data_IF_082054215962
#
_entry.id   IF_082054215962
#
_cell.length_a   1.000
_cell.length_b   1.000
_cell.length_c   1.000
_cell.angle_alpha   90.00
_cell.angle_beta   90.00
_cell.angle_gamma   90.00
#
_symmetry.space_group_name_H-M   'P 1'
#
loop_
_entity.id
_entity.type
_entity.pdbx_description
1 polymer ?
#
# COMPACT_ATOMS: atom_id res chain seq x y z
N UNK A 1 -5.64 13.95 -28.30
CA UNK A 1 -4.64 15.29 -27.64
C UNK A 1 -4.70 15.29 -26.28
N UNK A 2 -4.13 14.17 -25.43
CA UNK A 2 -3.52 14.17 -23.97
C UNK A 2 -2.37 13.76 -24.03
N UNK A 3 -1.68 15.13 -24.22
CA UNK A 3 0.31 15.40 -23.68
C UNK A 3 0.20 16.91 -23.06
N UNK A 4 0.04 16.44 -21.57
CA UNK A 4 0.94 17.47 -20.74
C UNK A 4 0.39 17.07 -19.17
N UNK A 5 0.54 16.30 -18.39
CA UNK A 5 0.11 16.02 -17.17
C UNK A 5 1.32 15.11 -16.57
N UNK A 6 2.01 14.86 -17.23
CA UNK A 6 3.16 13.54 -16.67
C UNK A 6 4.12 13.74 -15.86
N UNK A 7 4.72 15.06 -15.93
CA UNK A 7 5.98 15.75 -14.58
C UNK A 7 5.62 16.40 -13.57
N UNK A 8 5.18 15.08 -12.62
CA UNK A 8 4.94 15.34 -11.39
C UNK A 8 6.34 14.17 -10.48
N UNK A 9 6.52 13.60 -11.28
CA UNK A 9 7.69 12.75 -10.21
C UNK A 9 9.27 12.85 -11.01
N UNK A 10 9.81 14.29 -10.81
CA UNK A 10 10.95 14.03 -10.35
C UNK A 10 11.81 13.02 -10.08
N UNK A 11 12.62 11.95 -10.63
CA UNK A 11 13.86 11.27 -10.19
C UNK A 11 14.51 11.53 -8.97
N UNK A 12 14.74 11.65 -7.79
CA UNK A 12 15.21 12.25 -6.53
C UNK A 12 16.19 11.30 -6.52
N UNK A 13 17.44 11.20 -6.14
CA UNK A 13 18.91 10.66 -5.58
C UNK A 13 17.81 9.28 -4.56
N UNK A 14 18.66 8.02 -5.25
CA UNK A 14 18.59 6.98 -4.37
C UNK A 14 18.83 6.95 -2.89
N UNK A 15 17.23 6.68 -2.17
CA UNK A 15 17.33 6.75 -0.66
C UNK A 15 18.70 5.54 -0.39
N UNK A 16 19.66 5.65 0.41
CA UNK A 16 20.65 5.07 1.03
C UNK A 16 20.13 3.57 0.82
N UNK A 17 20.12 2.56 -0.40
CA UNK A 17 20.26 1.63 -0.16
C UNK A 17 21.25 0.67 1.22
N UNK A 18 19.94 -0.01 2.38
CA UNK A 18 20.84 -0.19 3.44
C UNK A 18 22.02 -1.43 2.76
N UNK A 19 22.77 -1.61 3.44
CA UNK A 19 23.85 -2.88 3.26
C UNK A 19 23.51 -3.77 3.22
N UNK A 20 22.07 -4.22 3.47
CA UNK A 20 21.40 -5.38 3.63
C UNK A 20 20.59 -6.17 2.66
N UNK A 21 20.93 -5.73 1.62
CA UNK A 21 20.37 -5.63 -0.09
C UNK A 21 19.11 -6.31 -0.10
N UNK A 22 18.46 -6.47 0.58
CA UNK A 22 16.60 -6.51 1.01
C UNK A 22 16.07 -5.74 1.51
N UNK A 23 16.40 -4.69 1.82
CA UNK A 23 15.89 -3.69 2.29
C UNK A 23 16.22 -2.26 1.78
N UNK A 24 15.08 -1.64 1.61
CA UNK A 24 15.75 0.04 1.36
C UNK A 24 14.48 0.85 2.42
N UNK A 25 15.59 1.66 2.84
CA UNK A 25 14.81 2.92 3.38
C UNK A 25 15.46 4.30 2.97
N UNK A 26 14.25 5.26 3.50
CA UNK A 26 14.57 7.04 3.30
C UNK A 26 15.19 7.14 4.75
N UNK A 27 16.21 7.93 4.63
CA UNK A 27 16.29 9.01 6.18
C UNK A 27 15.30 9.67 6.25
N UNK A 28 15.26 11.10 7.42
CA UNK A 28 13.81 11.48 7.80
C UNK A 28 13.69 12.50 6.57
N UNK A 29 12.37 12.87 6.19
CA UNK A 29 11.91 13.55 5.26
C UNK A 29 11.03 14.63 6.10
N UNK A 30 11.12 15.68 5.21
CA UNK A 30 9.67 16.62 5.67
C UNK A 30 8.87 16.64 5.10
N UNK A 31 7.35 17.07 6.08
CA UNK A 31 6.23 17.16 5.54
C UNK A 31 5.58 18.55 6.02
N UNK A 32 4.29 18.86 5.92
CA UNK A 32 3.60 19.85 6.23
C UNK A 32 3.60 20.18 7.40
N UNK A 33 3.42 18.93 8.73
CA UNK A 33 3.05 18.74 9.70
C UNK A 33 3.70 17.97 10.36
N UNK A 34 5.51 18.03 10.14
CA UNK A 34 6.24 17.04 10.82
C UNK A 34 7.29 16.56 9.81
N UNK A 35 7.53 15.19 10.27
CA UNK A 35 8.68 14.41 9.39
C UNK A 35 7.80 13.13 8.85
N UNK A 36 8.73 12.33 8.04
CA UNK A 36 7.96 11.02 7.51
C UNK A 36 9.57 10.06 7.54
N UNK A 37 9.04 9.21 7.93
CA UNK A 37 9.93 7.46 7.62
C UNK A 37 9.25 6.67 6.45
N UNK A 38 10.05 6.43 5.63
CA UNK A 38 9.75 4.61 4.76
C UNK A 38 10.61 3.79 4.50
N UNK A 39 10.26 2.62 4.70
CA UNK A 39 11.05 1.69 4.41
C UNK A 39 10.72 0.44 3.76
N UNK A 40 11.15 -0.32 2.95
CA UNK A 40 10.56 -1.44 2.27
C UNK A 40 11.22 -3.09 2.16
N UNK A 41 11.41 -3.90 2.24
CA UNK A 41 11.65 -5.25 2.19
C UNK A 41 11.03 -5.70 1.31
N UNK A 42 11.96 -6.69 0.46
CA UNK A 42 11.32 -7.66 -0.96
C UNK A 42 11.77 -9.11 -0.43
N UNK A 43 10.15 -9.53 -0.68
CA UNK A 43 10.49 -11.07 -0.34
C UNK A 43 10.05 -11.27 -2.40
N UNK A 44 9.20 -11.44 -3.00
CA UNK A 44 8.74 -11.46 -4.11
C UNK A 44 10.41 -11.62 -4.91
N UNK A 45 10.11 -12.31 -5.83
CA UNK A 45 10.72 -12.10 -7.35
C UNK A 45 11.19 -10.87 -7.92
N UNK A 46 10.37 -10.26 -8.34
CA UNK A 46 9.84 -8.76 -8.39
C UNK A 46 9.23 -7.97 -7.00
N UNK A 47 9.48 -7.09 -6.92
CA UNK A 47 8.65 -6.62 -5.77
C UNK A 47 7.16 -6.24 -6.15
N UNK A 48 6.63 -6.47 -5.88
CA UNK A 48 4.86 -5.98 -5.97
C UNK A 48 3.96 -5.18 -5.47
N UNK A 49 4.57 -5.18 -4.19
CA UNK A 49 4.35 -3.75 -3.29
C UNK A 49 4.85 -2.59 -4.10
N UNK A 50 4.18 -1.11 -4.19
CA UNK A 50 4.53 -0.18 -4.06
C UNK A 50 4.61 0.78 -3.01
N UNK A 51 5.32 1.80 -3.06
CA UNK A 51 4.85 3.06 -2.24
C UNK A 51 5.75 4.67 -1.96
N UNK A 52 4.57 5.60 -1.68
CA UNK A 52 5.14 6.77 -2.27
C UNK A 52 4.34 7.76 -1.19
N UNK A 53 4.87 9.05 -1.08
CA UNK A 53 4.32 9.85 -0.13
C UNK A 53 4.79 11.62 -1.07
N UNK A 54 4.08 12.56 -0.91
CA UNK A 54 3.75 13.95 -1.99
C UNK A 54 3.40 14.83 -0.72
N UNK A 55 5.01 15.29 -0.58
CA UNK A 55 4.74 16.57 0.19
C UNK A 55 4.68 17.98 -0.46
N UNK A 56 3.39 18.46 0.03
CA UNK A 56 3.08 20.06 -0.61
C UNK A 56 3.25 20.69 0.68
N UNK A 57 2.68 22.22 0.48
CA UNK A 57 2.51 23.03 1.85
C UNK A 57 0.95 22.84 1.84
N UNK A 58 0.16 22.52 0.95
CA UNK A 58 -1.26 22.58 0.78
C UNK A 58 -1.60 20.86 1.62
N UNK A 59 -1.19 20.14 1.34
CA UNK A 59 -1.73 18.68 1.76
C UNK A 59 -0.15 17.32 1.37
N UNK A 60 -0.40 16.34 2.46
CA UNK A 60 0.57 15.42 2.67
C UNK A 60 -0.42 14.14 2.06
N UNK A 61 -0.13 14.17 1.17
CA UNK A 61 -0.51 12.66 0.38
C UNK A 61 0.35 11.14 0.21
N UNK A 62 -0.09 10.04 0.89
CA UNK A 62 0.34 8.80 1.43
C UNK A 62 0.02 7.71 0.81
N UNK A 63 0.65 7.02 -0.14
CA UNK A 63 0.12 5.30 -0.84
C UNK A 63 1.21 4.64 -0.53
N UNK A 64 0.35 3.67 0.03
CA UNK A 64 0.91 2.17 0.16
C UNK A 64 0.11 0.69 -0.87
N UNK A 65 0.47 0.59 -1.63
CA UNK A 65 -0.11 -0.37 -2.94
C UNK A 65 0.71 -1.81 -3.14
N UNK A 66 -0.13 -2.94 -1.79
CA UNK A 66 -0.09 -4.00 -2.28
C UNK A 66 -0.26 -4.46 -3.30
N UNK A 67 0.72 -5.52 -4.33
CA UNK A 67 -0.13 -5.60 -5.63
C UNK A 67 0.01 -7.52 -5.76
N UNK A 68 -0.59 -7.76 -6.32
CA UNK A 68 -0.14 -9.41 -6.39
C UNK A 68 -0.98 -9.35 -7.76
N UNK A 69 -0.36 -11.43 -8.08
CA UNK A 69 -0.32 -11.71 -9.57
C UNK A 69 0.47 -11.01 -10.64
N UNK A 70 1.42 -10.04 -10.55
CA UNK A 70 2.13 -9.14 -11.06
C UNK A 70 2.63 -8.09 -10.54
N UNK A 71 3.48 -7.18 -10.75
CA UNK A 71 3.58 -5.56 -9.93
C UNK A 71 2.84 -4.44 -11.14
N UNK A 72 2.32 -4.73 -11.83
CA UNK A 72 1.57 -4.04 -12.91
C UNK A 72 0.55 -2.78 -12.70
N UNK A 73 -0.44 -3.19 -11.61
CA UNK A 73 -1.44 -2.51 -10.74
C UNK A 73 -1.40 -1.53 -9.88
N UNK A 74 0.29 -2.49 -8.60
CA UNK A 74 0.72 -1.57 -8.01
C UNK A 74 1.41 -0.15 -8.84
N UNK A 75 2.32 -0.62 -9.28
CA UNK A 75 3.36 0.02 -10.38
C UNK A 75 2.33 1.38 -10.95
N UNK A 76 0.72 0.95 -11.26
CA UNK A 76 0.33 1.83 -12.28
C UNK A 76 -0.60 2.86 -11.08
N UNK A 77 -0.96 2.47 -10.04
CA UNK A 77 -1.68 2.88 -9.01
C UNK A 77 -0.13 4.58 -8.38
N UNK A 78 0.64 3.76 -8.14
CA UNK A 78 1.82 4.52 -8.04
C UNK A 78 1.96 6.14 -8.69
N UNK A 79 1.75 5.59 -10.08
CA UNK A 79 1.95 6.37 -11.09
C UNK A 79 0.49 7.73 -11.53
N UNK A 80 -0.64 7.06 -11.10
CA UNK A 80 -2.01 7.24 -11.26
C UNK A 80 -2.97 8.14 -10.74
N UNK A 81 -3.05 7.27 -9.07
CA UNK A 81 -3.66 7.71 -8.12
C UNK A 81 -3.80 8.96 -7.51
N UNK A 82 -2.12 9.66 -7.32
CA UNK A 82 -2.00 10.94 -7.12
C UNK A 82 -2.59 11.79 -7.65
N UNK A 83 -2.06 12.24 -9.13
CA UNK A 83 -2.84 12.85 -10.08
C UNK A 83 -4.09 13.11 -10.23
N UNK A 84 -5.38 11.37 -10.17
CA UNK A 84 -6.67 11.78 -9.78
C UNK A 84 -6.43 12.32 -8.41
N UNK A 85 -6.19 11.95 -7.59
CA UNK A 85 -6.42 13.08 -6.13
C UNK A 85 -6.59 14.24 -6.10
N UNK A 86 -5.49 15.25 -6.71
CA UNK A 86 -5.29 16.06 -6.80
C UNK A 86 -6.09 16.79 -7.92
N UNK A 87 -6.59 16.52 -8.93
CA UNK A 87 -7.37 16.58 -9.96
C UNK A 87 -8.73 16.78 -9.51
N UNK A 88 -9.07 16.17 -8.99
CA UNK A 88 -10.74 15.98 -8.09
C UNK A 88 -10.55 16.62 -6.48
N UNK A 89 -9.62 17.11 -6.35
CA UNK A 89 -9.10 17.73 -5.09
C UNK A 89 -9.72 19.48 -5.88
N UNK A 90 -8.57 19.50 -6.77
CA UNK A 90 -9.24 20.79 -7.53
C UNK A 90 -10.54 21.47 -7.97
N UNK A 91 -11.26 20.39 -8.27
CA UNK A 91 -12.53 20.78 -8.71
C UNK A 91 -13.72 20.59 -7.18
N UNK A 92 -13.12 20.18 -6.14
CA UNK A 92 -14.13 20.13 -5.36
C UNK A 92 -13.37 21.49 -4.44
N UNK A 93 -12.88 22.54 -4.62
CA UNK A 93 -11.86 23.31 -3.72
C UNK A 93 -11.15 22.87 -2.84
N UNK A 94 -10.37 21.75 -2.50
CA UNK A 94 -9.98 21.06 -1.57
C UNK A 94 -9.67 19.11 -1.60
N UNK A 95 -9.31 18.65 -0.19
CA UNK A 95 -9.36 17.48 -1.08
C UNK A 95 -10.60 17.06 0.50
N UNK A 96 -12.00 15.81 -0.01
CA UNK A 96 -12.20 15.79 0.39
C UNK A 96 -13.02 14.27 0.04
N UNK A 97 -13.84 13.41 0.79
CA UNK A 97 -14.48 12.21 0.56
C UNK A 97 -14.40 11.63 -1.05
N UNK A 98 -15.56 12.77 -1.30
CA UNK A 98 -15.84 12.55 -2.84
C UNK A 98 -14.69 12.66 -3.71
N UNK A 99 -14.20 13.90 -3.90
CA UNK A 99 -12.70 13.60 -4.42
C UNK A 99 -11.72 12.41 -4.47
N UNK A 100 -11.68 11.94 -3.19
CA UNK A 100 -11.02 10.61 -2.81
C UNK A 100 -11.79 9.49 -3.68
N UNK A 101 -13.27 9.48 -3.52
CA UNK A 101 -14.01 8.72 -4.43
C UNK A 101 -13.60 8.21 -5.41
N UNK A 102 -13.66 9.13 -6.36
CA UNK A 102 -13.34 9.86 -7.60
C UNK A 102 -12.40 9.11 -8.26
N UNK A 103 -11.34 10.04 -7.28
CA UNK A 103 -9.98 9.27 -7.46
C UNK A 103 -9.36 7.79 -7.89
N UNK A 104 -10.39 7.20 -6.77
CA UNK A 104 -10.01 5.89 -7.13
C UNK A 104 -11.36 5.16 -8.08
N UNK A 105 -12.22 5.50 -8.24
CA UNK A 105 -13.20 5.19 -9.73
C UNK A 105 -12.19 5.36 -10.80
N UNK A 106 -11.69 6.40 -11.08
CA UNK A 106 -10.99 6.79 -12.18
C UNK A 106 -9.54 5.92 -12.34
N UNK A 107 -8.98 6.19 -11.19
CA UNK A 107 -7.99 4.77 -11.25
C UNK A 107 -8.20 3.39 -11.79
N UNK A 108 -9.54 2.58 -11.15
CA UNK A 108 -9.71 1.48 -11.82
C UNK A 108 -10.10 1.44 -13.32
N UNK A 109 -11.01 2.62 -13.63
CA UNK A 109 -11.58 2.76 -14.99
C UNK A 109 -10.22 2.94 -16.05
N UNK A 110 -9.35 3.70 -15.20
CA UNK A 110 -7.76 3.94 -16.31
C UNK A 110 -7.43 2.57 -16.59
N UNK A 111 -7.11 1.79 -15.35
CA UNK A 111 -6.52 0.64 -14.93
C UNK A 111 -7.06 -0.69 -16.07
N UNK A 112 -8.52 -0.69 -15.69
CA UNK A 112 -9.16 -1.64 -17.08
C UNK A 112 -9.19 -1.08 -18.46
N UNK A 113 -8.72 0.36 -18.74
CA UNK A 113 -8.42 0.29 -19.72
C UNK A 113 -6.82 -0.37 -20.64
N UNK A 114 -6.28 0.01 -19.90
CA UNK A 114 -4.65 -1.07 -19.74
C UNK A 114 -4.81 -2.27 -19.81
N UNK A 115 -6.08 -2.90 -19.64
CA UNK A 115 -5.73 -4.17 -19.55
C UNK A 115 -6.87 -4.63 -21.20
N UNK A 116 -7.59 -4.00 -21.20
CA UNK A 116 -8.23 -3.98 -22.84
C UNK A 116 -7.19 -3.90 -23.93
N UNK A 117 -6.38 -2.87 -23.88
CA UNK A 117 -5.07 -3.04 -24.74
C UNK A 117 -4.20 -3.96 -24.88
N UNK A 118 -4.00 -4.35 -23.61
CA UNK A 118 -3.15 -4.84 -23.73
C UNK A 118 -3.51 -6.51 -23.92
N UNK A 119 -4.60 -7.01 -23.95
CA UNK A 119 -5.73 -8.37 -23.58
C UNK A 119 -4.99 -9.45 -24.56
N UNK A 120 -4.83 -9.09 -25.33
CA UNK A 120 -4.73 -9.97 -26.83
C UNK A 120 -2.88 -10.45 -26.62
N UNK A 121 -2.09 -9.54 -26.08
CA UNK A 121 -0.66 -10.21 -25.85
C UNK A 121 -0.62 -10.36 -24.77
N UNK A 122 -0.90 -9.73 -23.31
CA UNK A 122 -0.80 -10.03 -22.12
C UNK A 122 -2.27 -10.23 -21.30
N UNK A 123 -2.68 -11.65 -21.70
CA UNK A 123 -3.74 -11.84 -20.83
C UNK A 123 -3.83 -11.74 -19.67
N UNK A 124 -2.60 -12.60 -18.99
CA UNK A 124 -2.18 -12.24 -17.49
C UNK A 124 -2.67 -10.91 -16.83
N UNK A 125 -2.55 -10.08 -17.50
CA UNK A 125 -2.56 -8.50 -17.07
C UNK A 125 -4.27 -8.81 -15.93
N UNK A 126 -5.17 -9.32 -16.99
CA UNK A 126 -6.27 -9.03 -15.71
C UNK A 126 -6.35 -9.97 -14.61
N UNK A 127 -5.79 -10.34 -14.27
CA UNK A 127 -5.53 -11.02 -13.04
C UNK A 127 -4.29 -10.41 -12.49
N UNK A 128 -4.04 -9.76 -12.39
CA UNK A 128 -3.30 -8.73 -11.47
C UNK A 128 -3.79 -7.23 -10.80
N UNK A 129 -3.84 -7.43 -9.82
CA UNK A 129 -4.15 -6.67 -8.88
C UNK A 129 -3.48 -6.01 -7.55
N UNK A 130 -4.14 -4.78 -7.38
CA UNK A 130 -3.58 -4.26 -6.16
C UNK A 130 -4.45 -4.06 -4.94
N UNK A 131 -4.17 -4.23 -3.93
CA UNK A 131 -5.00 -3.18 -2.62
C UNK A 131 -4.09 -1.79 -2.75
N UNK A 132 -5.27 -0.75 -2.02
CA UNK A 132 -4.34 0.31 -2.58
C UNK A 132 -4.87 1.16 -0.94
N UNK A 133 -4.13 1.42 -0.23
CA UNK A 133 -4.31 2.27 0.94
C UNK A 133 -3.61 4.14 0.53
N UNK A 134 -4.66 4.64 0.82
CA UNK A 134 -4.51 5.93 0.74
C UNK A 134 -4.70 7.18 2.25
N UNK A 135 -3.31 7.91 2.66
CA UNK A 135 -3.22 8.75 3.43
C UNK A 135 -3.57 10.18 3.01
N UNK A 136 -4.15 11.11 3.36
CA UNK A 136 -4.26 12.21 3.07
C UNK A 136 -4.65 13.37 4.14
N UNK A 137 -3.27 14.16 4.83
CA UNK A 137 -3.71 15.36 5.80
C UNK A 137 -3.68 16.25 4.91
N UNK A 138 -5.00 17.03 5.15
CA UNK A 138 -5.24 18.69 4.59
C UNK A 138 -5.53 19.53 5.65
N UNK A 139 -4.76 20.61 5.78
CA UNK A 139 -5.31 21.36 7.36
C UNK A 139 -4.80 20.47 8.02
N UNK A 140 -6.40 20.49 9.12
CA UNK A 140 -6.17 19.72 10.42
C UNK A 140 -6.89 18.71 9.68
N UNK A 141 -7.48 18.04 8.88
CA UNK A 141 -8.09 17.01 8.45
C UNK A 141 -7.49 16.00 8.14
N UNK A 142 -7.93 14.44 8.46
CA UNK A 142 -7.28 13.23 7.42
C UNK A 142 -7.99 13.08 7.24
N UNK A 143 -7.97 12.13 6.19
CA UNK A 143 -8.71 11.05 5.40
C UNK A 143 -7.67 9.96 5.15
N UNK A 144 -8.52 8.64 5.39
CA UNK A 144 -7.71 7.18 4.95
C UNK A 144 -8.51 6.59 4.37
N UNK A 145 -8.30 6.40 3.21
CA UNK A 145 -8.99 5.40 2.28
C UNK A 145 -8.49 4.30 2.01
N UNK A 146 -8.70 3.23 2.46
CA UNK A 146 -8.45 1.63 2.49
C UNK A 146 -9.48 1.17 1.37
N UNK A 147 -8.51 0.11 0.80
CA UNK A 147 -9.35 -0.80 -0.66
C UNK A 147 -8.05 -2.22 -0.32
N UNK A 148 -8.99 -3.38 0.40
CA UNK A 148 -7.92 -4.35 0.54
C UNK A 148 -7.55 -4.22 1.93
N UNK A 149 -6.36 -5.22 2.52
CA UNK A 149 -6.03 -5.65 3.88
C UNK A 149 -4.28 -4.91 4.19
N UNK A 150 -3.98 -4.12 3.34
CA UNK A 150 -3.29 -2.85 4.00
C UNK A 150 -3.76 -2.18 5.00
N UNK A 151 -3.32 -1.71 6.09
CA UNK A 151 -3.53 -0.65 7.29
C UNK A 151 -3.09 0.30 7.35
N UNK A 152 -3.98 1.26 8.29
CA UNK A 152 -3.46 2.69 8.59
C UNK A 152 -4.13 2.70 10.50
N UNK A 153 -2.76 3.06 11.12
CA UNK A 153 -2.78 2.79 12.29
C UNK A 153 -2.12 4.25 13.44
N UNK A 154 -3.15 4.97 14.02
CA UNK A 154 -2.52 5.83 14.64
C UNK A 154 -1.87 5.39 16.53
N UNK A 155 -0.67 6.27 15.94
CA UNK A 155 -0.17 6.36 17.73
C UNK A 155 -0.24 7.66 18.34
N UNK A 156 -1.46 7.50 19.39
CA UNK A 156 -2.09 8.51 19.93
C UNK A 156 -1.46 8.54 21.77
N UNK A 157 -0.96 9.81 22.13
CA UNK A 157 -0.16 9.81 23.28
C UNK A 157 -1.16 9.78 24.39
N UNK A 158 -1.15 8.48 25.72
CA UNK A 158 -2.11 9.25 26.66
C UNK A 158 -2.05 9.94 27.39
N UNK A 159 -3.00 11.26 27.78
CA UNK A 159 -2.97 12.43 28.57
C UNK A 159 -2.55 11.75 30.05
N UNK A 160 -1.59 12.64 30.49
CA UNK A 160 -0.82 12.23 31.76
C UNK A 160 0.00 10.79 31.90
N UNK A 161 0.41 10.33 30.58
CA UNK A 161 1.26 8.93 30.28
C UNK A 161 2.46 8.81 29.83
N UNK A 162 3.26 7.88 30.14
CA UNK A 162 4.23 7.58 29.44
C UNK A 162 4.51 6.60 28.45
N UNK A 163 3.18 6.81 27.56
CA UNK A 163 2.75 5.40 26.80
C UNK A 163 1.88 5.95 25.48
N UNK A 164 1.97 5.56 24.82
CA UNK A 164 1.03 5.42 23.76
C UNK A 164 -0.47 4.66 23.12
N UNK A 165 -1.39 4.62 22.57
CA UNK A 165 -2.26 3.73 22.32
C UNK A 165 -2.03 3.74 20.76
N UNK A 166 -2.86 2.60 20.69
CA UNK A 166 -3.60 2.65 18.83
C UNK A 166 -4.49 2.37 18.93
N UNK A 167 -4.81 3.11 17.24
CA UNK A 167 -6.06 3.27 17.37
C UNK A 167 -5.85 2.97 15.66
N UNK A 168 -6.68 1.75 15.55
CA UNK A 168 -6.70 1.50 14.02
C UNK A 168 -8.35 2.13 13.43
N UNK A 169 -7.29 2.60 11.90
CA UNK A 169 -7.95 3.73 10.95
C UNK A 169 -8.74 3.54 9.68
N UNK A 170 -8.39 1.95 9.51
CA UNK A 170 -9.29 1.36 8.34
C UNK A 170 -9.43 -0.39 8.77
N UNK A 171 -10.30 -0.59 7.62
CA UNK A 171 -10.95 -2.28 7.74
C UNK A 171 -10.17 -2.96 6.87
N UNK A 172 -9.82 -3.96 7.55
CA UNK A 172 -8.58 -5.36 6.36
C UNK A 172 -10.12 -5.61 5.75
N UNK A 173 -10.53 -5.45 4.60
CA UNK A 173 -11.51 -5.97 3.67
C UNK A 173 -10.71 -7.53 3.04
N UNK A 174 -10.64 -8.53 4.28
CA UNK A 174 -10.03 -9.68 3.70
C UNK A 174 -11.32 -10.53 4.32
N UNK A 175 -10.88 -11.71 3.63
CA UNK A 175 -12.28 -12.86 4.02
C UNK A 175 -11.89 -13.52 4.81
N UNK A 176 -10.30 -13.55 5.66
CA UNK A 176 -10.45 -13.66 7.30
C UNK A 176 -11.08 -13.19 8.32
N UNK A 177 -11.87 -12.11 7.63
CA UNK A 177 -12.81 -11.54 8.71
C UNK A 177 -14.06 -12.00 8.78
N UNK A 178 -14.73 -12.45 9.63
CA UNK A 178 -16.39 -13.13 9.51
C UNK A 178 -17.28 -11.58 8.43
N UNK A 179 -16.86 -10.45 9.51
CA UNK A 179 -17.83 -9.69 8.77
C UNK A 179 -17.81 -9.44 7.46
N UNK A 180 -16.49 -9.45 6.79
CA UNK A 180 -16.41 -9.39 5.38
C UNK A 180 -16.55 -10.53 4.69
N UNK A 181 -16.72 -11.71 5.19
CA UNK A 181 -17.41 -12.85 4.19
C UNK A 181 -18.86 -12.41 4.09
N UNK A 182 -19.54 -11.80 5.30
CA UNK A 182 -20.71 -11.79 5.70
C UNK A 182 -21.21 -10.45 4.33
N UNK A 183 -20.19 -9.59 4.13
CA UNK A 183 -20.54 -8.59 3.25
C UNK A 183 -20.44 -9.12 1.96
N UNK A 184 -19.44 -10.15 1.86
CA UNK A 184 -19.57 -10.51 0.24
C UNK A 184 -20.66 -11.61 -0.21
N UNK A 185 -20.95 -12.29 1.00
CA UNK A 185 -22.14 -13.09 0.62
C UNK A 185 -23.27 -12.44 0.66
N UNK A 186 -23.88 -11.12 1.25
CA UNK A 186 -24.96 -10.81 1.48
C UNK A 186 -24.70 -9.88 -0.21
N UNK A 187 -24.03 -9.48 -0.53
CA UNK A 187 -23.98 -9.07 -2.16
C UNK A 187 -23.68 -9.86 -3.60
N UNK A 188 -24.41 -11.20 -2.92
CA UNK A 188 -24.06 -12.75 -3.66
C UNK A 188 -25.17 -13.45 -3.43
N UNK A 189 -25.77 -13.40 -2.90
CA UNK A 189 -27.09 -14.37 -2.18
C UNK A 189 -26.92 -15.85 -2.99
N UNK A 190 -26.66 -15.57 -3.86
CA UNK A 190 -27.36 -16.47 -5.02
C UNK A 190 -25.71 -17.68 -5.58
N UNK A 191 -24.77 -17.35 -5.10
CA UNK A 191 -23.45 -17.86 -5.47
C UNK A 191 -23.09 -18.33 -4.30
N UNK A 192 -23.15 -19.35 -4.04
CA UNK A 192 -23.09 -20.70 -2.63
C UNK A 192 -21.67 -20.62 -2.62
N UNK A 193 -20.41 -20.40 -3.86
CA UNK A 193 -19.57 -20.67 -4.11
C UNK A 193 -18.80 -18.98 -4.08
N UNK A 194 -19.43 -18.25 -3.43
CA UNK A 194 -18.66 -16.68 -3.42
C UNK A 194 -17.37 -16.86 -2.42
N UNK A 195 -17.49 -17.39 -1.47
CA UNK A 195 -16.64 -17.39 -0.03
C UNK A 195 -16.43 -18.82 0.09
N UNK A 196 -15.34 -19.25 0.29
CA UNK A 196 -15.18 -20.70 0.41
C UNK A 196 -13.97 -20.84 1.52
N UNK A 197 -13.71 -21.95 1.78
CA UNK A 197 -12.12 -22.38 2.83
C UNK A 197 -11.87 -23.09 1.87
N UNK A 198 -10.35 -22.73 1.96
CA UNK A 198 -9.61 -23.88 0.99
C UNK A 198 -7.90 -23.40 0.99
N UNK A 199 -7.41 -24.53 0.63
CA UNK A 199 -6.11 -24.32 1.01
C UNK A 199 -5.73 -23.44 2.43
N UNK A 200 -6.36 -23.80 3.31
CA UNK A 200 -6.13 -23.66 5.03
C UNK A 200 -6.43 -22.15 4.93
N UNK A 201 -6.74 -21.42 4.15
CA UNK A 201 -7.82 -19.98 4.01
C UNK A 201 -8.99 -19.87 3.61
N UNK A 202 -9.88 -18.80 4.13
CA UNK A 202 -11.10 -17.88 3.35
C UNK A 202 -10.42 -17.55 2.05
N UNK A 203 -11.16 -17.90 0.31
CA UNK A 203 -10.81 -17.11 -0.52
C UNK A 203 -12.03 -16.99 -1.24
N UNK A 204 -12.16 -15.82 -2.04
CA UNK A 204 -13.39 -15.42 -2.54
C UNK A 204 -12.83 -16.22 -4.10
N UNK A 205 -14.01 -17.02 -4.42
CA UNK A 205 -14.26 -17.94 -5.65
C UNK A 205 -12.99 -18.54 -5.67
N UNK A 206 -12.40 -18.94 -4.10
CA UNK A 206 -11.43 -20.20 -3.78
C UNK A 206 -9.79 -19.75 -4.86
N UNK A 207 -9.80 -17.89 -4.74
CA UNK A 207 -8.72 -17.64 -5.48
C UNK A 207 -8.07 -16.57 -4.27
N UNK A 208 -8.63 -15.46 -4.53
CA UNK A 208 -7.93 -14.59 -3.57
C UNK A 208 -8.49 -13.93 -1.95
N UNK A 209 -8.03 -13.71 -1.29
CA UNK A 209 -8.48 -13.43 0.21
C UNK A 209 -8.66 -11.99 0.46
N UNK A 210 -8.35 -10.83 -0.39
CA UNK A 210 -9.25 -9.60 -0.22
C UNK A 210 -10.37 -9.93 -0.96
N UNK A 211 -11.22 -8.66 -0.32
CA UNK A 211 -12.52 -8.53 -1.43
C UNK A 211 -12.42 -7.43 -1.53
N UNK A 212 -11.54 -6.38 -2.03
CA UNK A 212 -11.38 -4.98 -3.02
C UNK A 212 -10.16 -4.79 -2.91
N UNK A 213 -9.47 -4.21 -4.43
CA UNK A 213 -8.72 -4.64 -5.14
C UNK A 213 -8.86 -3.54 -6.42
N UNK A 214 -7.78 -2.68 -6.45
CA UNK A 214 -7.98 -2.10 -8.30
C UNK A 214 -7.32 -3.10 -9.07
N UNK A 215 -7.83 -3.31 -10.54
CA UNK A 215 -7.55 -4.64 -11.65
C UNK A 215 -8.43 -5.92 -10.77
N UNK A 216 -7.90 -7.14 -10.94
CA UNK A 216 -8.22 -7.93 -10.95
C UNK A 216 -9.40 -8.51 -11.48
N UNK A 217 -9.23 -7.92 -12.84
CA UNK A 217 -10.41 -7.86 -13.84
C UNK A 217 -11.44 -8.80 -13.99
N UNK A 218 -10.96 -10.17 -14.00
CA UNK A 218 -10.94 -11.37 -14.25
C UNK A 218 -12.36 -11.82 -13.52
N UNK A 219 -12.11 -11.57 -12.04
CA UNK A 219 -13.04 -11.55 -10.99
C UNK A 219 -14.25 -10.18 -10.64
N UNK A 220 -14.03 -9.33 -11.57
CA UNK A 220 -14.63 -8.52 -12.01
C UNK A 220 -16.23 -8.38 -12.95
N UNK A 221 -15.05 -8.70 -14.29
CA UNK A 221 -15.74 -8.88 -15.47
C UNK A 221 -16.10 -10.07 -15.93
N UNK A 222 -17.36 -10.56 -16.10
CA UNK A 222 -17.38 -12.38 -16.52
C UNK A 222 -16.80 -12.50 -17.95
N UNK A 223 -17.09 -11.26 -18.66
CA UNK A 223 -16.22 -11.59 -19.98
C UNK A 223 -15.06 -11.94 -20.49
N UNK A 224 -13.94 -11.74 -19.30
CA UNK A 224 -12.44 -11.92 -19.11
C UNK A 224 -12.24 -13.47 -18.70
N UNK A 225 -13.09 -13.68 -17.70
CA UNK A 225 -12.95 -15.06 -17.16
C UNK A 225 -13.40 -16.12 -17.92
N UNK A 226 -14.26 -16.22 -18.95
CA UNK A 226 -14.97 -17.06 -19.89
C UNK A 226 -14.20 -16.46 -21.05
N UNK A 227 -13.62 -15.87 -21.63
CA UNK A 227 -13.15 -15.72 -23.20
C UNK A 227 -11.88 -17.03 -22.90
N UNK A 228 -11.73 -17.39 -24.09
CA UNK A 228 -10.62 -18.77 -24.22
C UNK A 228 -9.43 -18.44 -24.14
N UNK A 229 -8.67 -17.06 -24.17
CA UNK A 229 -7.47 -16.69 -23.60
C UNK A 229 -6.93 -16.73 -22.04
N UNK A 230 -8.44 -16.30 -21.78
CA UNK A 230 -7.92 -16.05 -20.16
C UNK A 230 -7.83 -18.10 -19.62
N UNK A 231 -9.14 -19.09 -20.28
CA UNK A 231 -8.58 -20.25 -20.10
C UNK A 231 -7.65 -21.08 -20.39
N UNK A 232 -6.67 -20.70 -21.01
CA UNK A 232 -5.44 -21.31 -21.30
C UNK A 232 -4.31 -20.66 -19.92
N UNK A 233 -4.50 -19.91 -19.33
CA UNK A 233 -4.11 -18.96 -18.09
C UNK A 233 -4.23 -19.53 -16.79
N UNK A 234 -5.48 -19.62 -16.39
CA UNK A 234 -6.46 -18.96 -15.58
C UNK A 234 -7.71 -20.62 -15.41
N UNK A 235 -8.49 -20.28 -13.99
CA UNK A 235 -9.38 -21.21 -13.90
C UNK A 235 -10.19 -20.50 -14.88
N UNK A 236 -11.68 -21.17 -15.45
CA UNK A 236 -12.89 -21.04 -15.42
C UNK A 236 -13.57 -20.54 -14.39
N UNK A 237 -14.11 -19.20 -14.13
CA UNK A 237 -14.70 -18.71 -12.82
C UNK A 237 -15.99 -18.48 -13.52
N UNK A 238 -17.27 -18.81 -12.70
CA UNK A 238 -18.59 -18.56 -13.03
C UNK A 238 -19.19 -17.51 -12.41
N UNK A 239 -18.82 -16.08 -12.50
CA UNK A 239 -19.12 -14.77 -12.36
C UNK A 239 -20.88 -14.50 -12.96
N UNK A 240 -21.83 -14.20 -11.98
CA UNK A 240 -22.61 -13.38 -11.97
C UNK A 240 -22.72 -12.23 -12.33
N UNK A 241 -21.90 -11.60 -11.14
CA UNK A 241 -21.50 -10.02 -10.78
C UNK A 241 -19.70 -10.17 -10.57
N UNK A 242 -19.69 -8.53 -10.31
CA UNK A 242 -18.23 -8.78 -9.87
C UNK A 242 -18.17 -8.99 -8.50
N UNK A 243 -16.89 -10.27 -8.16
CA UNK A 243 -16.94 -10.66 -6.77
C UNK A 243 -15.90 -9.91 -5.94
N UNK A 244 -14.93 -9.18 -6.61
CA UNK A 244 -14.38 -8.13 -5.70
C UNK A 244 -15.05 -6.44 -5.74
N UNK A 245 -14.88 -5.21 -5.40
CA UNK A 245 -14.70 -3.81 -5.15
C UNK A 245 -13.99 -3.41 -5.78
N UNK A 246 -13.93 -2.43 -6.43
CA UNK A 246 -13.01 -1.17 -6.51
C UNK A 246 -13.61 -0.01 -5.61
N UNK A 247 -14.02 0.15 -4.73
CA UNK A 247 -14.75 0.92 -4.13
C UNK A 247 -14.00 1.12 -2.44
N UNK A 248 -13.22 2.42 -2.22
CA UNK A 248 -12.74 2.40 -0.58
C UNK A 248 -13.70 2.33 0.28
N UNK A 249 -13.06 1.87 1.71
CA UNK A 249 -13.71 2.94 2.70
C UNK A 249 -12.86 3.83 3.01
N UNK A 250 -13.62 4.85 3.15
CA UNK A 250 -12.92 6.14 3.65
C UNK A 250 -13.19 7.07 4.67
N UNK A 251 -12.42 6.56 5.72
CA UNK A 251 -12.60 7.43 7.64
C UNK A 251 -12.20 8.88 7.38
N UNK A 252 -12.56 9.28 7.66
CA UNK A 252 -12.79 10.85 7.50
C UNK A 252 -12.47 11.47 9.34
N UNK A 253 -11.54 12.68 9.32
CA UNK A 253 -11.24 12.86 10.75
C UNK A 253 -10.38 14.10 11.30
N UNK A 254 -10.62 14.76 12.13
CA UNK A 254 -10.16 15.62 13.16
C UNK A 254 -8.94 15.26 13.55
N UNK A 255 -7.68 15.65 13.24
CA UNK A 255 -6.71 15.59 14.51
C UNK A 255 -6.69 16.02 15.52
N UNK A 256 -6.05 15.61 16.44
CA UNK A 256 -6.04 16.23 18.14
C UNK A 256 -4.51 16.29 18.24
N UNK A 257 -4.69 17.10 19.26
CA UNK A 257 -3.02 17.42 20.01
C UNK A 257 -2.06 16.17 20.31
N UNK A 258 -2.70 15.25 20.79
CA UNK A 258 -2.49 14.15 21.21
C UNK A 258 -1.95 13.04 20.24
N UNK A 259 -2.40 12.91 19.05
CA UNK A 259 -2.14 11.91 17.86
C UNK A 259 -0.91 12.47 17.76
N UNK A 260 0.16 11.69 17.53
CA UNK A 260 1.74 11.77 17.71
C UNK A 260 1.84 11.18 16.04
N UNK A 261 2.11 10.16 15.64
CA UNK A 261 2.01 9.72 14.23
C UNK A 261 0.83 8.61 13.40
N UNK A 262 1.40 8.41 12.06
CA UNK A 262 0.42 7.09 11.60
C UNK A 262 1.60 6.44 11.29
N UNK A 263 1.02 5.04 10.79
CA UNK A 263 1.81 4.07 10.49
C UNK A 263 0.85 3.45 8.85
N UNK A 264 1.53 3.47 7.96
CA UNK A 264 0.59 3.46 6.89
C UNK A 264 1.79 1.91 6.40
N UNK A 265 0.74 0.34 6.26
CA UNK A 265 2.06 -0.28 5.49
C UNK A 265 1.07 -1.53 4.73
N UNK A 266 1.55 -2.35 4.48
CA UNK A 266 1.20 -3.37 3.59
C UNK A 266 1.06 -4.71 3.97
N UNK A 267 -0.06 -5.62 4.44
CA UNK A 267 -0.25 -6.58 5.25
C UNK A 267 1.19 -7.68 5.48
N UNK A 268 2.11 -7.63 4.82
CA UNK A 268 3.89 -7.87 5.32
C UNK A 268 4.37 -7.15 6.45
N UNK A 269 3.50 -6.19 6.91
CA UNK A 269 4.01 -5.68 8.17
C UNK A 269 2.89 -6.30 9.09
N UNK A 270 1.46 -6.31 8.94
CA UNK A 270 0.65 -7.08 9.83
C UNK A 270 0.55 -8.22 10.22
N UNK A 271 0.80 -8.80 8.95
CA UNK A 271 0.83 -10.56 9.39
C UNK A 271 1.63 -11.07 10.72
N UNK A 272 2.61 -9.86 10.73
CA UNK A 272 3.84 -10.24 12.01
C UNK A 272 3.50 -9.43 13.44
N UNK A 273 2.79 -8.07 13.62
CA UNK A 273 3.02 -7.02 13.61
C UNK A 273 1.70 -7.08 14.58
N UNK A 274 1.49 -6.97 15.59
CA UNK A 274 -0.26 -6.16 15.88
C UNK A 274 0.12 -4.71 16.33
N UNK A 275 -1.27 -3.76 16.03
CA UNK A 275 -0.82 -2.50 16.11
C UNK A 275 -0.65 -1.94 17.17
N UNK A 276 -0.39 -2.39 18.31
CA UNK A 276 -0.17 -2.32 19.84
C UNK A 276 1.50 -2.30 19.48
N UNK A 277 2.01 -3.13 18.95
CA UNK A 277 3.17 -3.50 18.92
C UNK A 277 3.74 -2.74 17.93
N UNK A 278 3.50 -2.38 17.03
CA UNK A 278 3.85 -1.24 15.77
C UNK A 278 4.15 0.30 16.49
N UNK A 279 2.73 0.46 17.46
CA UNK A 279 2.75 1.65 17.79
C UNK A 279 3.70 1.86 18.97
N UNK A 280 3.65 0.84 19.87
CA UNK A 280 4.97 0.92 20.70
C UNK A 280 6.49 1.25 20.46
N UNK A 281 6.50 0.35 19.28
CA UNK A 281 8.13 0.58 18.50
C UNK A 281 8.03 1.92 18.13
N UNK A 282 7.24 2.44 17.24
CA UNK A 282 7.44 3.99 17.05
C UNK A 282 7.52 5.16 18.42
N UNK A 283 7.18 4.82 19.18
CA UNK A 283 6.61 5.44 20.21
C UNK A 283 7.77 5.63 20.88
N UNK A 284 8.42 4.63 21.70
CA UNK A 284 9.91 4.13 22.29
C UNK A 284 11.18 4.74 21.42
N UNK A 285 11.05 4.70 20.02
CA UNK A 285 12.59 4.55 19.79
C UNK A 285 12.61 5.98 18.61
N UNK A 286 13.87 6.32 18.75
CA UNK A 286 14.20 7.80 17.73
C UNK A 286 13.39 7.20 16.64
N UNK A 287 13.52 8.41 16.20
CA UNK A 287 12.74 8.75 14.48
C UNK A 287 13.57 8.09 13.50
N UNK A 288 14.92 8.51 13.68
CA UNK A 288 15.54 8.43 12.40
C UNK A 288 15.58 6.57 12.17
N UNK A 289 15.72 6.23 11.20
CA UNK A 289 15.62 4.54 10.63
C UNK A 289 14.10 4.10 11.09
N UNK A 290 13.18 4.48 11.66
CA UNK A 290 12.20 3.97 12.38
C UNK A 290 11.15 2.92 11.54
N UNK A 291 11.10 3.64 10.57
CA UNK A 291 10.53 2.73 8.92
C UNK A 291 10.73 1.40 8.90
N UNK A 292 12.36 1.69 8.87
CA UNK A 292 12.99 0.49 8.84
C UNK A 292 13.42 -0.32 10.52
N UNK A 293 13.16 -0.07 11.17
CA UNK A 293 12.95 -0.56 12.59
C UNK A 293 11.31 -1.38 12.84
N UNK A 294 10.55 -1.00 12.21
CA UNK A 294 8.97 -1.60 12.06
C UNK A 294 9.51 -2.99 11.00
N UNK A 295 10.37 -2.83 9.84
CA UNK A 295 10.36 -3.80 8.75
C UNK A 295 11.22 -5.08 9.35
N UNK A 296 12.21 -4.60 10.31
CA UNK A 296 13.06 -5.30 10.73
C UNK A 296 12.66 -6.03 11.96
N UNK A 297 11.71 -5.71 12.25
CA UNK A 297 10.63 -6.62 13.78
C UNK A 297 9.95 -7.37 13.24
N UNK A 298 9.12 -6.88 12.29
CA UNK A 298 8.05 -8.37 11.54
C UNK A 298 9.26 -9.16 10.77
N UNK A 299 10.65 -8.68 10.63
CA UNK A 299 11.16 -10.02 9.56
C UNK A 299 11.83 -11.38 10.96
N UNK A 300 12.00 -10.04 11.75
CA UNK A 300 12.65 -11.06 13.17
C UNK A 300 11.32 -11.56 13.52
N UNK A 301 9.93 -11.49 13.55
CA UNK A 301 8.86 -12.39 13.93
C UNK A 301 8.38 -13.45 12.91
N UNK A 302 8.62 -13.05 11.61
CA UNK A 302 8.40 -13.98 10.26
C UNK A 302 9.31 -15.18 10.67
N UNK A 303 10.69 -15.09 10.83
CA UNK A 303 11.92 -16.32 11.18
C UNK A 303 11.37 -16.65 12.03
N UNK A 304 10.86 -16.52 13.29
CA UNK A 304 10.46 -17.10 14.37
C UNK A 304 9.65 -17.69 13.94
N UNK A 305 8.86 -17.94 13.72
CA UNK A 305 8.07 -18.80 13.10
C UNK A 305 8.49 -20.08 11.80
N UNK A 306 9.38 -19.78 11.75
CA UNK A 306 10.50 -20.76 10.10
C UNK A 306 11.18 -21.13 11.03
N UNK A 307 12.02 -21.04 12.16
CA UNK A 307 12.82 -21.57 12.52
C UNK A 307 14.47 -21.24 12.38
N UNK A 308 14.35 -19.84 11.49
CA UNK A 308 15.13 -19.67 10.19
C UNK A 308 15.92 -18.32 11.24
N UNK A 309 17.46 -18.10 10.97
CA UNK A 309 17.66 -16.48 11.23
C UNK A 309 17.61 -15.36 10.68
N UNK A 310 17.38 -14.60 11.08
CA UNK A 310 16.92 -13.26 9.84
C UNK A 310 18.46 -12.84 9.10
N UNK A 311 20.08 -13.58 9.48
CA UNK A 311 20.73 -13.35 8.62
C UNK A 311 20.75 -14.80 7.48
N UNK A 312 20.26 -16.16 8.17
CA UNK A 312 20.15 -16.54 6.82
C UNK A 312 18.87 -16.25 5.77
N UNK A 313 18.01 -15.57 5.93
CA UNK A 313 16.98 -15.13 5.59
C UNK A 313 17.26 -14.38 4.50
N UNK A 314 18.63 -13.33 4.81
CA UNK A 314 19.50 -12.47 3.40
C UNK A 314 20.47 -13.46 2.41
N UNK A 315 20.46 -14.54 2.52
CA UNK A 315 20.89 -15.63 1.85
C UNK A 315 20.44 -16.44 1.06
N UNK A 316 19.01 -16.21 1.35
CA UNK A 316 18.21 -16.75 0.46
C UNK A 316 17.62 -16.10 -0.57
N UNK A 317 17.53 -16.80 -1.89
CA UNK A 317 17.14 -16.04 -3.06
C UNK A 317 16.06 -15.32 -3.12
N UNK A 318 15.83 -14.33 -4.15
CA UNK A 318 14.56 -13.88 -4.19
C UNK A 318 13.40 -14.63 -4.65
N UNK A 319 11.93 -14.25 -4.70
CA UNK A 319 11.20 -15.50 -4.93
C UNK A 319 10.81 -16.96 -3.72
N UNK A 320 12.13 -17.18 -3.64
CA UNK A 320 12.10 -18.35 -2.76
C UNK A 320 11.95 -17.81 -0.94
N UNK A 321 12.45 -16.35 -0.68
CA UNK A 321 12.19 -15.66 0.36
C UNK A 321 10.65 -15.73 0.31
N UNK A 322 9.47 -15.74 0.04
CA UNK A 322 8.16 -16.07 -0.32
C UNK A 322 7.40 -16.52 0.89
N UNK A 323 8.01 -17.97 1.15
CA UNK A 323 8.12 -18.20 2.47
C UNK A 323 8.03 -18.37 3.16
N UNK A 324 8.64 -17.24 3.84
CA UNK A 324 9.25 -16.69 5.13
C UNK A 324 8.60 -15.30 5.41
N UNK A 325 8.27 -14.69 4.38
CA UNK A 325 7.62 -13.45 4.81
C UNK A 325 6.98 -12.71 3.54
N UNK A 326 5.93 -11.92 3.39
CA UNK A 326 5.79 -11.18 2.03
C UNK A 326 6.96 -9.94 1.95
N UNK A 327 6.73 -9.00 0.46
CA UNK A 327 6.71 -8.03 0.66
C UNK A 327 6.28 -6.80 1.70
N UNK A 328 7.20 -6.26 1.90
CA UNK A 328 6.64 -5.29 3.52
C UNK A 328 6.94 -3.64 2.77
N UNK A 329 6.26 -2.91 3.11
CA UNK A 329 6.16 -1.41 2.41
C UNK A 329 5.55 -1.06 3.95
N UNK A 330 6.70 0.21 4.85
CA UNK A 330 6.06 0.53 5.46
C UNK A 330 6.70 2.67 5.45
N UNK A 331 5.19 3.19 5.64
CA UNK A 331 5.06 4.81 6.02
C UNK A 331 5.09 5.23 7.37
N UNK A 332 5.46 5.85 7.87
CA UNK A 332 5.33 6.28 8.98
C UNK A 332 5.11 7.95 8.91
N UNK A 333 4.27 8.83 9.54
CA UNK A 333 4.11 9.88 9.41
C UNK A 333 3.79 10.57 10.85
N UNK A 334 4.73 11.25 11.79
CA UNK A 334 5.13 12.03 12.57
C UNK A 334 3.35 13.44 12.56
N UNK A 335 3.15 14.08 13.52
CA UNK A 335 2.51 15.14 13.46
C UNK A 335 2.82 16.09 14.63
N UNK A 336 3.67 16.92 14.41
CA UNK A 336 4.06 17.76 15.75
C UNK A 336 3.50 19.11 15.36
N UNK A 337 2.40 19.42 14.43
CA UNK A 337 1.85 20.52 14.19
C UNK A 337 1.25 21.53 15.82
N UNK A 338 1.37 20.34 16.60
CA UNK A 338 0.92 21.26 18.30
C UNK A 338 2.06 21.54 19.25
N UNK A 339 3.21 20.98 18.98
CA UNK A 339 4.38 20.92 19.94
C UNK A 339 5.55 22.43 20.00
N UNK A 340 4.84 23.70 19.20
CA UNK A 340 5.38 24.54 19.18
C UNK A 340 7.06 24.68 18.74
N UNK A 341 7.13 23.62 17.79
CA UNK A 341 8.51 23.90 17.36
C UNK A 341 8.37 24.78 16.36
N UNK A 342 9.40 25.84 15.82
CA UNK A 342 10.12 26.69 14.64
C UNK A 342 9.61 25.43 13.42
N UNK A 343 8.78 26.49 12.37
CA UNK A 343 8.86 25.64 11.14
C UNK A 343 10.09 24.84 10.19
N UNK A 344 10.10 23.79 10.43
CA UNK A 344 11.20 22.91 10.37
C UNK A 344 11.61 22.90 8.77
N UNK A 345 12.53 23.99 8.16
CA UNK A 345 12.57 24.06 6.93
C UNK A 345 11.41 23.36 5.76
N UNK A 346 10.53 24.69 5.55
CA UNK A 346 9.78 24.88 4.21
C UNK A 346 10.17 24.00 3.26
N UNK A 347 9.11 23.30 3.25
CA UNK A 347 8.73 22.22 2.18
C UNK A 347 8.55 23.33 0.92
N UNK A 348 10.28 23.34 0.50
CA UNK A 348 9.95 24.15 -0.72
C UNK A 348 8.43 24.55 -1.05
N UNK A 349 8.48 25.64 -2.06
CA UNK A 349 7.01 26.09 -2.92
C UNK A 349 6.92 24.89 -4.03
N UNK A 350 8.23 23.90 -4.41
CA UNK A 350 7.80 23.20 -4.89
C UNK A 350 7.09 21.39 -3.87
N UNK A 351 6.23 20.96 -4.68
CA UNK A 351 5.56 19.95 -4.02
C UNK A 351 6.96 18.40 -4.28
N UNK A 352 7.22 17.65 -3.29
CA UNK A 352 8.08 16.56 -3.22
C UNK A 352 7.70 15.67 -3.16
N UNK A 353 8.31 14.23 -4.17
CA UNK A 353 7.60 12.98 -4.23
C UNK A 353 8.24 12.36 -3.58
N UNK A 354 8.60 11.14 -2.84
CA UNK A 354 9.46 10.35 -2.28
C UNK A 354 8.75 9.07 -2.32
N UNK A 355 9.63 8.14 -3.83
CA UNK A 355 8.59 6.73 -3.63
C UNK A 355 9.66 5.89 -3.10
N UNK A 356 9.45 4.42 -2.52
CA UNK A 356 10.15 3.53 -2.62
C UNK A 356 10.67 2.90 -3.85
N UNK A 357 11.50 2.49 -3.85
CA UNK A 357 12.21 1.99 -5.54
C UNK A 357 11.22 0.64 -6.30
N UNK A 358 11.00 1.05 -7.53
CA UNK A 358 10.20 -0.72 -7.74
C UNK A 358 10.67 -1.73 -7.59
N UNK A 359 12.15 -1.89 -7.13
CA UNK A 359 12.35 -3.55 -6.71
C UNK A 359 13.48 -2.41 -6.16
N UNK A 360 13.79 -3.31 -4.59
CA UNK A 360 14.50 -2.89 -3.64
C UNK A 360 16.06 -2.63 -4.29
N UNK A 361 16.61 -4.26 -5.27
CA UNK A 361 17.43 -4.00 -5.90
C UNK A 361 17.86 -3.39 -7.37
N UNK A 362 16.80 -2.47 -7.66
CA UNK A 362 17.21 -2.12 -8.66
C UNK A 362 18.26 -0.70 -8.54
N UNK A 363 18.31 -0.48 -7.47
CA UNK A 363 19.79 0.27 -6.83
C UNK A 363 21.20 0.50 -6.30
N UNK A 364 21.12 -0.99 -6.79
CA UNK A 364 22.61 -1.74 -6.78
C UNK A 364 22.84 -2.16 -8.26
N UNK A 365 22.19 -2.21 -9.05
CA UNK A 365 22.81 -2.37 -10.28
C UNK A 365 23.46 -1.16 -11.17
N UNK A 366 23.65 0.51 -10.41
CA UNK A 366 24.94 0.78 -11.46
C UNK A 366 26.25 0.38 -10.92
N UNK A 367 27.02 -0.78 -10.31
CA UNK A 367 27.99 -1.34 -9.90
C UNK A 367 28.34 -2.36 -10.96
N UNK A 368 27.78 -2.67 -12.32
CA UNK A 368 27.78 -3.84 -12.75
C UNK A 368 27.66 -3.59 -14.20
N UNK A 369 28.42 -2.47 -14.89
CA UNK A 369 28.57 -1.89 -16.50
C UNK A 369 29.81 -1.15 -16.29
N UNK A 370 30.80 -2.40 -16.17
CA UNK A 370 32.10 -2.32 -16.87
C UNK A 370 33.05 -3.65 -16.76
N UNK A 371 33.31 -4.84 -17.21
CA UNK A 371 34.00 -5.61 -17.54
C UNK A 371 32.98 -6.28 -18.74
N UNK A 372 33.33 -6.68 -19.87
CA UNK A 372 32.81 -7.20 -21.28
C UNK A 372 32.80 -6.98 -22.10
#
# INVERSE_FOLDING_TARGET
MLRAVARCCGHWPPGAAAADGMLWQTELRPHAAGEFSMAAAQANLVMEDQAQVLASPSATLVGVYDGHGGPDASRFLRSALFPHVQRFAKEQGGVTAEAIRRAFGAAEEDFLHEVRQAWPKRPRMAAVGSCCLLGAIAGDTLYVANLGDSRAVLGRRVVGGGVAVAERLSTDHNVASEEVRMEVSSHNPDDAQIVVHTRGAWRIKGIIQVSRSIGDVYLKKPEYSLDPLFRQIGPVIALKRPALSAEPQIHVRKLKPNDQFIIFASDGLWEHLSDDAAVQIVFKNPRTGIANRLVRAALKEATKKREVSVHDLRTIERGVRRHFHDDISVVVVYLDRHRGRRQTRVVDSSSNCTSAPVDVYSSSSSAYRDSG
#
